data_IF_383017213078
#
_entry.id   IF_383017213078
#
_cell.length_a   1.000
_cell.length_b   1.000
_cell.length_c   1.000
_cell.angle_alpha   90.00
_cell.angle_beta   90.00
_cell.angle_gamma   90.00
#
_symmetry.space_group_name_H-M   'P 1'
#
loop_
_entity.id
_entity.type
_entity.pdbx_description
1 polymer ?
#
# COMPACT_ATOMS: atom_id res chain seq x y z
N UNK A 1 -84.05 22.19 -12.54
CA UNK A 1 -82.81 21.39 -13.67
C UNK A 1 -81.51 20.97 -13.21
N UNK A 2 -81.17 22.23 -12.45
CA UNK A 2 -79.58 22.19 -11.70
C UNK A 2 -79.24 21.23 -10.27
N UNK A 3 -80.00 20.41 -10.13
CA UNK A 3 -80.21 19.62 -8.74
C UNK A 3 -79.69 18.44 -9.56
N UNK A 4 -79.64 17.78 -10.58
CA UNK A 4 -79.60 16.49 -10.70
C UNK A 4 -78.34 16.09 -11.30
N UNK A 5 -77.52 17.40 -11.88
CA UNK A 5 -76.32 16.91 -12.88
C UNK A 5 -75.56 16.98 -11.63
N UNK A 6 -75.24 18.04 -10.05
CA UNK A 6 -74.78 17.77 -9.18
C UNK A 6 -74.03 16.39 -9.05
N UNK A 7 -75.26 15.30 -8.59
CA UNK A 7 -75.38 14.12 -8.55
C UNK A 7 -74.69 12.60 -9.32
N UNK A 8 -75.20 13.20 -10.36
CA UNK A 8 -74.67 12.61 -11.77
C UNK A 8 -73.01 12.62 -11.48
N UNK A 9 -72.60 14.13 -11.10
CA UNK A 9 -71.08 13.78 -11.49
C UNK A 9 -70.55 13.58 -10.08
N UNK A 10 -70.69 13.75 -9.06
CA UNK A 10 -70.41 12.97 -7.95
C UNK A 10 -70.85 11.45 -7.76
N UNK A 11 -71.44 10.75 -8.51
CA UNK A 11 -71.87 9.47 -8.81
C UNK A 11 -70.43 8.80 -9.53
N UNK A 12 -70.16 9.95 -10.51
CA UNK A 12 -69.19 9.13 -11.81
C UNK A 12 -67.81 9.86 -11.04
N UNK A 13 -67.66 10.54 -10.41
CA UNK A 13 -66.03 10.47 -9.84
C UNK A 13 -66.12 9.40 -8.75
N UNK A 14 -66.97 8.97 -7.78
CA UNK A 14 -66.85 8.03 -7.11
C UNK A 14 -66.40 6.36 -7.84
N UNK A 15 -67.24 6.45 -8.71
CA UNK A 15 -67.14 4.81 -9.32
C UNK A 15 -65.65 5.25 -10.32
N UNK A 16 -65.05 6.32 -10.71
CA UNK A 16 -63.94 6.33 -11.32
C UNK A 16 -62.88 6.12 -10.07
N UNK A 17 -62.82 6.03 -8.96
CA UNK A 17 -62.20 6.26 -7.74
C UNK A 17 -61.94 4.87 -7.40
N UNK A 18 -63.56 4.16 -7.53
CA UNK A 18 -63.24 2.78 -7.28
C UNK A 18 -62.85 1.74 -8.41
N UNK A 19 -62.75 2.43 -9.49
CA UNK A 19 -62.51 1.14 -10.94
C UNK A 19 -60.65 1.83 -10.43
N UNK A 20 -60.26 2.66 -10.08
CA UNK A 20 -58.68 2.55 -9.67
C UNK A 20 -57.86 1.90 -9.15
N UNK A 21 -59.25 1.94 -7.63
CA UNK A 21 -58.98 0.61 -6.59
C UNK A 21 -58.75 -0.75 -7.07
N UNK A 22 -59.90 -0.93 -8.21
CA UNK A 22 -59.63 -2.54 -8.86
C UNK A 22 -59.15 -3.10 -9.57
N UNK A 23 -58.29 -1.87 -10.31
CA UNK A 23 -57.37 -2.25 -11.34
C UNK A 23 -55.74 -2.63 -10.62
N UNK A 24 -55.86 -2.60 -9.27
CA UNK A 24 -54.72 -3.21 -8.37
C UNK A 24 -54.95 -4.62 -7.92
N UNK A 25 -55.81 -5.39 -9.24
CA UNK A 25 -55.98 -6.85 -9.41
C UNK A 25 -54.46 -6.96 -10.10
N UNK A 26 -53.16 -7.93 -8.73
CA UNK A 26 -52.06 -8.77 -9.33
C UNK A 26 -50.86 -7.85 -10.79
N UNK A 27 -50.64 -7.29 -10.45
CA UNK A 27 -49.35 -7.25 -10.90
C UNK A 27 -48.65 -7.91 -10.01
N UNK A 28 -48.44 -9.19 -9.56
CA UNK A 28 -48.11 -10.07 -9.67
C UNK A 28 -46.55 -9.86 -10.99
N UNK A 29 -46.05 -8.79 -10.82
CA UNK A 29 -44.72 -8.48 -11.56
C UNK A 29 -44.09 -9.04 -10.19
N UNK A 30 -43.28 -9.98 -10.10
CA UNK A 30 -41.72 -10.29 -9.49
C UNK A 30 -41.24 -9.48 -9.10
N UNK A 31 -41.17 -8.32 -8.40
CA UNK A 31 -40.65 -7.82 -7.85
C UNK A 31 -38.95 -8.28 -7.65
N UNK A 32 -38.52 -8.59 -8.81
CA UNK A 32 -37.13 -9.40 -8.83
C UNK A 32 -36.81 -8.21 -8.26
N UNK A 33 -36.24 -8.34 -6.31
CA UNK A 33 -35.10 -7.21 -6.03
C UNK A 33 -34.14 -7.88 -6.85
N UNK A 34 -33.81 -6.86 -7.30
CA UNK A 34 -32.33 -6.67 -8.33
C UNK A 34 -31.13 -7.18 -6.86
N UNK A 35 -30.97 -8.15 -7.00
CA UNK A 35 -29.69 -8.45 -6.16
C UNK A 35 -28.96 -7.84 -6.32
N UNK A 36 -28.81 -6.68 -5.60
CA UNK A 36 -27.23 -5.58 -5.40
C UNK A 36 -26.43 -6.70 -4.89
N UNK A 37 -25.41 -7.29 -6.06
CA UNK A 37 -24.61 -8.38 -5.93
C UNK A 37 -23.71 -6.94 -5.28
N UNK A 38 -23.25 -6.86 -3.86
CA UNK A 38 -22.03 -6.26 -3.44
C UNK A 38 -20.60 -7.26 -3.22
N UNK A 39 -20.42 -7.14 -4.55
CA UNK A 39 -19.12 -7.65 -4.59
C UNK A 39 -18.00 -6.87 -3.65
N UNK A 40 -18.05 -7.62 -2.34
CA UNK A 40 -17.32 -7.39 -1.70
C UNK A 40 -15.63 -7.79 -1.96
N UNK A 41 -14.62 -7.04 -2.92
CA UNK A 41 -13.64 -7.64 -3.28
C UNK A 41 -12.53 -7.09 -1.91
N UNK A 42 -11.90 -8.45 -1.39
CA UNK A 42 -11.10 -8.14 -0.73
C UNK A 42 -9.91 -7.35 -0.47
N UNK A 43 -9.33 -6.58 0.20
CA UNK A 43 -8.16 -6.13 -0.32
C UNK A 43 -6.99 -6.66 -0.03
N UNK A 44 -5.84 -6.84 -0.93
CA UNK A 44 -4.52 -7.22 -1.18
C UNK A 44 -3.95 -6.83 0.55
N UNK A 45 -3.54 -7.66 1.17
CA UNK A 45 -2.77 -7.25 1.86
C UNK A 45 -1.01 -8.18 2.14
N UNK A 46 -0.40 -8.32 1.22
CA UNK A 46 1.46 -8.96 1.52
C UNK A 46 1.38 -8.53 2.75
N UNK A 47 2.51 -10.13 3.21
CA UNK A 47 3.48 -9.47 3.75
C UNK A 47 4.77 -9.72 3.35
N UNK A 48 6.04 -8.96 3.86
CA UNK A 48 6.87 -8.93 2.90
C UNK A 48 8.12 -8.75 4.28
N UNK A 49 9.44 -9.12 4.04
CA UNK A 49 10.57 -9.67 5.03
C UNK A 49 11.67 -8.97 3.91
N UNK A 50 12.28 -7.71 4.71
CA UNK A 50 13.12 -6.75 4.78
C UNK A 50 14.22 -7.21 6.18
N UNK A 51 15.50 -6.67 5.38
CA UNK A 51 16.59 -6.78 6.43
C UNK A 51 17.76 -6.40 6.26
N UNK A 52 17.79 -4.73 7.07
CA UNK A 52 18.85 -3.74 7.05
C UNK A 52 19.93 -4.47 7.61
N UNK A 53 21.17 -4.16 6.97
CA UNK A 53 22.20 -4.62 6.78
C UNK A 53 23.28 -4.14 8.00
N UNK A 54 24.04 -4.93 8.76
CA UNK A 54 25.19 -4.13 9.13
C UNK A 54 24.50 -3.56 10.86
N UNK A 55 23.14 -4.09 11.07
CA UNK A 55 22.72 -3.92 12.61
C UNK A 55 23.42 -4.37 13.47
N UNK A 56 23.28 -3.51 14.83
CA UNK A 56 23.95 -3.47 16.04
C UNK A 56 23.06 -3.63 17.38
N UNK A 57 22.48 -4.30 17.96
CA UNK A 57 23.04 -5.84 17.72
C UNK A 57 22.62 -6.43 16.62
N UNK A 58 22.92 -7.75 16.12
CA UNK A 58 22.95 -8.04 15.06
C UNK A 58 21.69 -9.00 14.83
N UNK A 59 20.87 -8.95 15.98
CA UNK A 59 19.61 -9.93 15.97
C UNK A 59 18.53 -9.03 17.02
N UNK A 60 17.31 -9.32 15.83
CA UNK A 60 15.94 -8.20 16.93
C UNK A 60 16.62 -6.86 17.06
N UNK A 61 16.94 -6.64 15.67
CA UNK A 61 17.31 -4.53 15.57
C UNK A 61 16.97 -4.85 13.63
N UNK A 62 16.00 -5.41 13.18
CA UNK A 62 15.37 -5.17 11.71
C UNK A 62 14.73 -3.91 11.94
N UNK A 63 13.78 -3.63 12.55
CA UNK A 63 12.53 -2.74 12.99
C UNK A 63 13.22 -1.86 11.98
N UNK A 64 12.44 -0.98 10.43
CA UNK A 64 13.31 -0.08 9.95
C UNK A 64 11.84 0.59 9.23
N UNK A 65 11.31 1.85 8.75
CA UNK A 65 10.51 2.38 8.13
C UNK A 65 11.21 2.36 6.65
N UNK A 66 10.29 1.47 5.72
CA UNK A 66 10.61 1.55 4.62
C UNK A 66 9.32 2.55 4.00
N UNK A 67 10.08 2.81 2.56
CA UNK A 67 9.15 3.14 1.86
C UNK A 67 8.91 2.31 0.77
N UNK A 68 7.66 2.13 -0.18
CA UNK A 68 7.42 0.65 -0.78
C UNK A 68 6.72 1.09 -1.94
N UNK A 69 7.14 1.37 -3.34
CA UNK A 69 6.53 1.73 -4.65
C UNK A 69 6.50 0.10 -5.25
N UNK A 70 5.11 -0.27 -5.58
CA UNK A 70 4.76 -1.47 -6.60
C UNK A 70 4.10 -0.38 -7.93
N UNK A 71 4.86 -1.62 -8.64
CA UNK A 71 4.98 -1.30 -10.56
C UNK A 71 4.30 -2.31 -11.47
N UNK A 72 3.99 -1.91 -12.34
CA UNK A 72 4.15 -3.53 -12.80
C UNK A 72 5.20 -3.69 -13.91
N UNK A 73 5.61 -4.93 -14.29
CA UNK A 73 7.06 -5.28 -14.02
C UNK A 73 7.19 -4.92 -15.49
N UNK A 74 8.53 -4.04 -16.07
CA UNK A 74 8.65 -3.18 -16.49
C UNK A 74 8.17 -2.15 -17.20
N UNK A 75 7.46 -1.85 -16.33
CA UNK A 75 6.81 -0.06 -16.66
C UNK A 75 7.40 0.86 -15.95
N UNK A 76 7.31 2.29 -15.96
CA UNK A 76 7.99 3.28 -14.74
C UNK A 76 6.68 3.79 -13.91
N UNK A 77 5.77 3.45 -14.30
CA UNK A 77 4.20 3.70 -13.52
C UNK A 77 4.58 3.33 -12.21
N UNK A 78 4.43 4.00 -10.91
CA UNK A 78 3.51 3.18 -10.02
C UNK A 78 2.75 3.36 -9.84
N UNK A 79 2.02 2.13 -9.59
CA UNK A 79 0.06 1.87 -9.04
C UNK A 79 0.05 1.89 -7.77
N UNK A 80 1.21 1.95 -6.81
CA UNK A 80 0.65 1.67 -4.81
C UNK A 80 2.01 2.14 -4.85
N UNK A 81 1.66 2.87 -3.87
CA UNK A 81 2.79 3.49 -2.95
C UNK A 81 2.53 3.43 -1.33
N UNK A 82 3.40 3.13 -0.37
CA UNK A 82 3.01 3.62 1.08
C UNK A 82 4.04 3.64 1.54
N UNK A 83 4.27 3.94 3.02
CA UNK A 83 5.16 3.59 4.14
C UNK A 83 5.11 2.24 4.73
N UNK A 84 5.58 1.58 5.31
CA UNK A 84 5.31 0.69 6.24
C UNK A 84 6.54 0.63 7.44
N UNK A 85 6.66 0.43 8.80
CA UNK A 85 7.14 -0.10 9.35
C UNK A 85 7.74 -1.59 9.79
N UNK A 86 8.62 -2.14 9.72
CA UNK A 86 9.45 -3.25 9.58
C UNK A 86 9.23 -3.72 11.03
N UNK A 87 8.57 -4.60 11.56
CA UNK A 87 9.08 -5.52 13.39
C UNK A 87 10.69 -5.85 13.59
N UNK A 88 10.84 -5.63 15.07
CA UNK A 88 12.10 -6.22 14.95
C UNK A 88 12.97 -7.40 14.34
N UNK A 89 11.91 -8.08 13.98
CA UNK A 89 12.37 -9.45 12.81
C UNK A 89 13.06 -9.01 11.33
N UNK A 90 12.16 -7.81 11.00
CA UNK A 90 12.18 -7.43 9.33
C UNK A 90 10.71 -7.45 8.31
N UNK A 91 9.81 -8.10 9.75
CA UNK A 91 8.61 -8.35 8.51
C UNK A 91 7.87 -7.23 9.14
N UNK A 92 7.14 -6.77 7.62
CA UNK A 92 6.26 -5.99 7.39
C UNK A 92 4.56 -6.19 6.36
N UNK A 93 3.80 -5.60 6.89
CA UNK A 93 2.23 -6.06 5.97
C UNK A 93 2.08 -4.90 5.05
N UNK A 94 1.88 -4.77 4.09
CA UNK A 94 1.59 -3.83 2.87
C UNK A 94 0.20 -4.08 2.66
N UNK A 95 -0.75 -2.83 3.20
CA UNK A 95 -2.16 -3.09 3.07
C UNK A 95 -2.69 -1.30 3.67
N UNK A 96 -4.09 -1.21 3.13
CA UNK A 96 -4.79 -2.14 2.19
C UNK A 96 -4.22 -2.14 0.62
N UNK A 97 -4.08 -3.13 -0.34
CA UNK A 97 -3.47 -2.62 -1.66
C UNK A 97 -5.18 -3.02 -2.29
N UNK A 98 -5.50 -2.16 -2.70
CA UNK A 98 -6.88 -2.38 -3.95
C UNK A 98 -6.55 -3.04 -4.93
N UNK A 99 -7.58 -4.13 -4.60
CA UNK A 99 -7.48 -5.78 -5.85
C UNK A 99 -7.83 -5.14 -7.64
N UNK A 100 -8.57 -3.81 -7.75
CA UNK A 100 -8.11 -3.34 -9.15
C UNK A 100 -7.00 -2.77 -9.71
N UNK A 101 -6.27 -2.96 -8.72
CA UNK A 101 -4.78 -2.21 -8.68
C UNK A 101 -4.06 -3.83 -9.56
N UNK A 102 -4.53 -4.65 -8.88
CA UNK A 102 -4.25 -6.12 -9.17
C UNK A 102 -4.21 -7.20 -9.52
N UNK A 103 -3.54 -7.16 -10.34
CA UNK A 103 -4.01 -8.18 -11.83
C UNK A 103 -2.79 -9.56 -11.90
N UNK A 104 -3.38 -10.36 -13.00
CA UNK A 104 -2.69 -11.85 -13.23
C UNK A 104 -1.23 -11.17 -13.92
N UNK A 105 -0.72 -10.47 -13.50
CA UNK A 105 0.67 -10.15 -13.95
C UNK A 105 1.88 -9.91 -12.93
N UNK A 106 3.22 -9.79 -13.18
CA UNK A 106 4.07 -9.42 -12.71
C UNK A 106 4.22 -7.99 -12.41
N UNK A 107 5.34 -7.98 -11.18
CA UNK A 107 5.53 -6.61 -10.65
C UNK A 107 6.38 -6.51 -10.25
N UNK A 108 7.40 -5.43 -10.39
CA UNK A 108 8.37 -4.92 -9.48
C UNK A 108 7.45 -4.06 -8.41
N UNK A 109 8.59 -4.75 -6.94
CA UNK A 109 8.41 -4.53 -5.84
C UNK A 109 9.64 -3.00 -5.67
N UNK A 110 9.58 -1.99 -5.29
CA UNK A 110 10.71 -1.14 -5.01
C UNK A 110 10.85 -0.94 -3.49
N UNK A 111 11.93 -1.39 -2.69
CA UNK A 111 11.90 -0.58 -1.16
C UNK A 111 13.19 -0.10 -0.91
N UNK A 112 12.73 1.36 0.04
CA UNK A 112 13.60 2.21 0.34
C UNK A 112 13.80 2.49 1.61
N UNK A 113 14.93 2.63 2.77
CA UNK A 113 14.51 2.80 3.96
C UNK A 113 15.22 4.32 3.80
N UNK A 114 15.11 4.53 5.21
CA UNK A 114 15.58 6.54 5.78
C UNK A 114 16.83 6.61 5.12
N UNK A 115 18.19 6.10 5.08
CA UNK A 115 18.86 5.79 5.29
C UNK A 115 19.74 4.74 3.92
N UNK A 116 19.58 3.82 3.43
CA UNK A 116 19.37 3.23 2.56
C UNK A 116 19.20 3.27 0.82
N UNK A 117 20.14 2.31 0.33
CA UNK A 117 19.77 2.24 -1.05
C UNK A 117 18.59 1.89 -1.30
N UNK A 118 18.27 2.24 -2.56
CA UNK A 118 16.43 1.63 -3.08
C UNK A 118 16.99 0.23 -3.90
N UNK A 119 15.88 -0.65 -3.29
CA UNK A 119 16.06 -2.44 -4.07
C UNK A 119 14.94 -2.27 -4.81
N UNK A 120 15.01 -3.22 -6.24
CA UNK A 120 14.36 -3.64 -6.82
C UNK A 120 13.85 -4.94 -6.25
N UNK A 121 12.84 -5.43 -6.37
CA UNK A 121 12.60 -6.60 -6.26
C UNK A 121 11.52 -7.51 -7.64
N UNK A 122 12.53 -7.63 -8.69
CA UNK A 122 11.15 -7.59 -9.99
C UNK A 122 10.48 -8.72 -9.92
N UNK A 123 9.16 -8.95 -10.56
CA UNK A 123 8.72 -10.05 -11.33
C UNK A 123 8.18 -11.24 -9.99
N UNK A 124 7.45 -10.12 -9.01
CA UNK A 124 6.76 -10.33 -7.96
C UNK A 124 5.57 -11.03 -8.57
N UNK A 125 4.82 -11.52 -8.00
CA UNK A 125 3.31 -11.80 -8.18
C UNK A 125 2.17 -12.12 -7.32
N UNK A 126 0.98 -11.25 -7.19
CA UNK A 126 0.35 -11.76 -5.98
C UNK A 126 -0.69 -12.37 -6.30
N UNK A 127 -0.29 -13.72 -5.46
CA UNK A 127 -1.26 -14.57 -5.61
C UNK A 127 -2.00 -14.73 -4.09
N UNK A 128 -3.16 -14.56 -4.62
CA UNK A 128 -4.32 -14.83 -3.50
C UNK A 128 -5.07 -13.59 -2.90
N UNK A 129 -5.98 -13.24 -2.58
CA UNK A 129 -6.71 -12.13 -2.06
C UNK A 129 -6.67 -12.60 -0.48
N UNK A 130 -6.56 -11.32 0.42
CA UNK A 130 -6.79 -11.30 2.07
C UNK A 130 -5.33 -11.12 2.41
N UNK A 131 -5.86 -11.50 3.84
CA UNK A 131 -4.67 -11.13 4.86
C UNK A 131 -3.63 -12.59 4.84
N UNK A 132 -2.01 -12.24 4.57
CA UNK A 132 -2.02 -14.13 4.62
C UNK A 132 -0.62 -14.41 3.75
N UNK A 133 -0.81 -13.81 2.77
CA UNK A 133 0.43 -14.38 1.55
C UNK A 133 1.60 -13.59 1.49
N UNK A 134 2.95 -14.17 1.67
CA UNK A 134 3.96 -13.81 1.52
C UNK A 134 4.59 -13.67 0.39
N UNK A 135 4.90 -12.32 0.06
CA UNK A 135 5.96 -12.02 -1.64
C UNK A 135 7.16 -12.25 -0.58
N UNK A 136 7.60 -13.40 -1.73
CA UNK A 136 9.02 -14.04 -1.59
C UNK A 136 10.27 -12.85 -2.27
N UNK A 137 10.45 -11.58 -1.91
CA UNK A 137 12.03 -11.04 -1.86
C UNK A 137 13.07 -11.98 -1.68
N UNK A 138 13.39 -12.46 -2.79
CA UNK A 138 15.01 -13.61 -2.80
C UNK A 138 16.02 -12.29 -2.31
N UNK A 139 16.39 -12.67 -1.47
CA UNK A 139 17.18 -12.00 -0.84
C UNK A 139 17.33 -10.13 -0.35
N UNK A 140 16.47 -10.39 0.96
CA UNK A 140 15.44 -9.69 1.75
C UNK A 140 16.71 -8.24 1.88
N UNK A 141 17.81 -8.20 1.86
CA UNK A 141 18.89 -7.30 2.50
C UNK A 141 18.82 -5.94 1.57
N UNK A 142 18.81 -4.84 2.62
CA UNK A 142 18.46 -3.31 2.14
C UNK A 142 20.13 -2.93 2.62
N UNK A 143 21.18 -2.02 1.62
CA UNK A 143 21.90 -1.68 1.85
C UNK A 143 21.70 -0.56 2.27
N UNK A 144 22.40 0.07 3.41
CA UNK A 144 22.69 1.31 3.91
C UNK A 144 23.87 2.37 3.35
N UNK A 145 23.13 3.33 3.55
CA UNK A 145 24.76 4.41 2.94
C UNK A 145 24.16 5.62 2.16
N UNK A 146 23.39 5.85 2.13
CA UNK A 146 22.37 7.15 1.09
C UNK A 146 21.91 7.75 2.70
N UNK A 147 22.37 8.32 3.14
CA UNK A 147 22.29 8.79 4.24
C UNK A 147 21.81 10.52 4.57
N UNK A 148 22.47 11.10 3.19
CA UNK A 148 22.89 12.44 3.21
C UNK A 148 20.92 12.72 2.89
N UNK A 149 20.52 14.22 3.39
CA UNK A 149 19.10 14.29 3.29
C UNK A 149 18.53 14.32 2.23
N UNK A 150 19.46 14.50 0.90
CA UNK A 150 19.07 14.25 -0.76
C UNK A 150 18.41 13.40 -0.98
N UNK A 151 18.55 12.14 -0.32
CA UNK A 151 18.71 10.99 -0.30
C UNK A 151 18.06 10.52 -1.65
N UNK A 152 19.44 10.91 -2.40
CA UNK A 152 19.56 10.59 -4.13
C UNK A 152 19.72 9.10 -4.74
N UNK A 153 19.71 7.98 -3.80
CA UNK A 153 20.11 7.11 -4.28
C UNK A 153 21.17 6.64 -4.44
N UNK A 154 22.23 7.44 -4.49
CA UNK A 154 23.41 7.21 -4.46
C UNK A 154 24.41 7.40 -3.37
N UNK A 155 25.53 6.38 -2.79
CA UNK A 155 26.44 6.62 -2.11
C UNK A 155 27.32 7.55 -2.49
N UNK A 156 27.63 8.54 -2.15
CA UNK A 156 28.59 9.09 -2.67
C UNK A 156 29.34 10.39 -1.01
N UNK A 157 30.58 11.10 -1.16
CA UNK A 157 30.99 12.10 -0.42
C UNK A 157 30.08 13.01 0.34
N UNK A 158 28.70 13.09 -0.35
CA UNK A 158 27.66 13.67 0.81
C UNK A 158 27.42 13.05 2.16
N UNK A 159 27.30 12.00 1.65
CA UNK A 159 26.37 10.81 3.05
C UNK A 159 27.92 10.91 3.97
N UNK A 160 28.77 10.58 3.58
CA UNK A 160 30.49 10.70 4.58
C UNK A 160 30.21 11.92 5.37
N UNK A 161 30.08 13.28 4.56
CA UNK A 161 30.19 14.78 4.76
C UNK A 161 29.20 14.68 6.14
N UNK A 162 27.90 14.02 5.78
CA UNK A 162 26.65 14.44 6.50
C UNK A 162 27.37 13.38 7.78
N UNK A 163 27.61 12.29 8.10
CA UNK A 163 28.20 11.19 9.00
C UNK A 163 28.86 11.52 9.76
N UNK A 164 29.54 12.89 9.17
CA UNK A 164 31.01 13.32 10.03
C UNK A 164 30.15 14.17 10.85
N UNK A 165 29.17 15.33 10.13
CA UNK A 165 28.45 16.49 10.91
C UNK A 165 27.35 15.63 11.55
N UNK A 166 27.19 14.29 12.10
CA UNK A 166 26.37 14.16 12.67
C UNK A 166 26.95 12.72 13.95
N UNK A 167 28.57 13.02 13.85
CA UNK A 167 28.99 12.21 15.25
C UNK A 167 28.56 13.39 16.35
N UNK A 168 28.32 11.96 16.97
CA UNK A 168 28.37 11.76 18.63
C UNK A 168 26.59 12.32 19.04
N UNK A 169 25.56 12.09 17.70
CA UNK A 169 24.84 12.56 18.01
C UNK A 169 23.80 11.23 18.04
N UNK A 170 22.52 11.35 18.21
CA UNK A 170 21.38 10.35 18.00
C UNK A 170 20.61 10.38 16.53
N UNK A 171 20.93 11.25 15.72
CA UNK A 171 20.47 10.88 14.72
C UNK A 171 20.07 9.91 13.87
N UNK A 172 18.67 9.93 13.57
CA UNK A 172 18.21 8.32 12.95
C UNK A 172 18.64 8.08 11.52
N UNK A 173 19.06 9.04 10.60
CA UNK A 173 19.56 9.04 9.36
C UNK A 173 20.58 8.62 9.50
N UNK A 174 21.90 9.25 10.26
CA UNK A 174 23.02 9.24 10.17
C UNK A 174 23.42 7.50 11.20
N UNK A 175 22.13 7.20 11.92
CA UNK A 175 22.84 6.14 12.94
C UNK A 175 22.25 4.08 11.97
N UNK A 176 23.07 4.43 11.48
CA UNK A 176 23.23 3.30 10.02
C UNK A 176 23.02 1.90 10.77
N UNK A 177 23.54 1.70 11.52
CA UNK A 177 23.62 0.35 12.72
C UNK A 177 23.00 0.33 13.60
N UNK A 178 22.38 1.08 13.63
CA UNK A 178 20.79 1.65 14.74
C UNK A 178 21.35 1.06 16.48
N UNK A 179 22.56 1.04 16.54
CA UNK A 179 22.86 1.52 17.97
C UNK A 179 22.44 2.90 18.93
N UNK A 180 21.83 3.38 18.26
CA UNK A 180 21.06 4.84 18.90
C UNK A 180 22.34 6.10 19.52
N UNK A 181 23.64 5.65 18.80
CA UNK A 181 24.62 6.62 18.41
C UNK A 181 25.56 6.52 17.02
N UNK A 182 25.28 7.78 16.34
CA UNK A 182 26.69 8.05 15.15
C UNK A 182 27.96 7.83 15.48
N UNK A 183 28.89 6.73 15.11
CA UNK A 183 30.34 7.24 15.52
C UNK A 183 31.24 6.87 14.61
N UNK A 184 32.04 6.26 14.90
CA UNK A 184 33.05 5.77 14.05
C UNK A 184 32.84 4.28 13.29
N UNK A 185 31.49 3.48 13.96
CA UNK A 185 31.00 2.12 13.46
C UNK A 185 30.34 2.40 12.48
N UNK A 186 29.65 3.48 11.67
CA UNK A 186 28.64 3.44 10.58
C UNK A 186 29.95 3.97 8.96
N UNK A 187 31.27 4.39 9.34
CA UNK A 187 32.11 4.39 8.52
C UNK A 187 32.31 2.69 7.44
N UNK A 188 32.51 2.09 8.25
CA UNK A 188 32.33 0.44 7.28
C UNK A 188 31.54 0.44 6.68
N UNK A 189 30.26 0.62 6.91
CA UNK A 189 28.82 0.31 5.79
C UNK A 189 28.81 1.37 5.08
N UNK A 190 29.31 2.65 5.05
CA UNK A 190 29.49 3.27 4.15
C UNK A 190 30.76 3.44 3.12
N UNK A 191 31.76 3.02 3.34
CA UNK A 191 32.50 2.68 2.68
C UNK A 191 32.45 1.12 1.97
N UNK A 192 32.01 0.26 2.23
CA UNK A 192 31.60 -0.74 1.48
C UNK A 192 30.55 -0.51 0.30
N UNK A 193 29.41 0.72 0.49
CA UNK A 193 28.85 0.85 -0.77
C UNK A 193 29.30 2.50 -1.56
N UNK A 194 30.50 2.94 -1.03
CA UNK A 194 30.90 3.59 -1.68
C UNK A 194 30.76 3.33 -3.04
N UNK A 195 30.09 4.87 -3.97
CA UNK A 195 30.03 4.98 -5.37
C UNK A 195 28.98 3.39 -6.02
N UNK A 196 28.49 2.96 -4.66
CA UNK A 196 27.09 2.69 -5.70
C UNK A 196 25.68 3.11 -5.99
N UNK A 197 25.04 3.03 -6.63
CA UNK A 197 23.50 3.14 -6.64
C UNK A 197 22.42 2.01 -6.31
N UNK A 198 21.56 2.71 -5.94
CA UNK A 198 20.17 1.98 -5.53
C UNK A 198 19.92 0.99 -7.49
N UNK A 199 18.43 1.09 -7.08
CA UNK A 199 17.87 -0.14 -8.22
C UNK A 199 18.89 -0.95 -8.81
N UNK A 200 19.59 -1.91 -7.49
CA UNK A 200 19.51 -3.13 -7.67
C UNK A 200 18.89 -4.20 -7.84
#
# INVERSE_FOLDING_TARGET
MLRHLALLTSLLFILNLSLGLLNNGSILGTIEEAAVTVTASLPYCPRIYIIPEHRIPPTNNNSLEIHVDIRRQNSSTIIYDTTVTTDNEGKATICPIDAALITDVYYDVLVKGLSHLRRIFPGQKFIGAGAGFTLDLKDPVLFAGDSHPSSDNYVNSLDISYEILKLYTSDLRADLNRDTIVNSLEFPTLISHLYQFGDH
#
